data_IF_585655161528
#
_entry.id   IF_585655161528
#
_cell.length_a   1.000
_cell.length_b   1.000
_cell.length_c   1.000
_cell.angle_alpha   90.00
_cell.angle_beta   90.00
_cell.angle_gamma   90.00
#
_symmetry.space_group_name_H-M   'P 1'
#
loop_
_entity.id
_entity.type
_entity.pdbx_description
1 polymer ?
#
# COMPACT_ATOMS: atom_id res chain seq x y z
N UNK A 1 -16.89 -27.70 -10.81
CA UNK A 1 -17.86 -26.62 -10.72
C UNK A 1 -17.05 -25.85 -10.17
N UNK A 2 -16.37 -24.81 -11.43
CA UNK A 2 -15.63 -23.47 -11.09
C UNK A 2 -16.49 -22.35 -11.32
N UNK A 3 -16.96 -22.09 -9.97
CA UNK A 3 -17.73 -20.39 -9.52
C UNK A 3 -16.51 -19.63 -9.85
N UNK A 4 -16.45 -18.58 -10.88
CA UNK A 4 -16.05 -17.40 -11.02
C UNK A 4 -16.41 -16.68 -9.83
N UNK A 5 -15.84 -16.29 -8.61
CA UNK A 5 -15.78 -15.59 -7.84
C UNK A 5 -15.85 -14.11 -7.94
N UNK A 6 -17.04 -13.32 -8.14
CA UNK A 6 -16.56 -11.82 -8.68
C UNK A 6 -15.99 -10.82 -7.36
N UNK A 7 -14.19 -10.70 -7.48
CA UNK A 7 -13.81 -10.02 -6.52
C UNK A 7 -14.50 -8.56 -6.57
N UNK A 8 -14.85 -8.16 -6.21
CA UNK A 8 -15.33 -6.53 -6.11
C UNK A 8 -14.19 -5.78 -5.10
N UNK A 9 -13.47 -5.07 -5.52
CA UNK A 9 -12.86 -3.55 -4.61
C UNK A 9 -13.88 -2.62 -4.52
N UNK A 10 -13.78 -2.02 -3.21
CA UNK A 10 -14.52 -0.74 -3.17
C UNK A 10 -13.47 0.93 -3.91
N UNK A 11 -14.26 1.29 -3.38
CA UNK A 11 -13.55 2.95 -3.95
C UNK A 11 -12.66 3.57 -2.85
N UNK A 12 -12.00 3.20 -1.81
CA UNK A 12 -11.25 4.02 -1.39
C UNK A 12 -9.83 3.38 -2.25
N UNK A 13 -8.54 4.44 -1.43
CA UNK A 13 -7.18 4.27 -1.83
C UNK A 13 -6.79 3.05 -1.52
N UNK A 14 -7.10 2.47 -0.34
CA UNK A 14 -6.49 0.95 0.21
C UNK A 14 -7.13 0.04 -1.12
N UNK A 15 -8.33 0.00 -1.33
CA UNK A 15 -8.68 -0.98 -1.78
C UNK A 15 -8.67 -0.86 -3.34
N UNK A 16 -8.00 0.13 -3.56
CA UNK A 16 -7.76 0.29 -5.10
C UNK A 16 -6.15 -0.38 -5.29
N UNK A 17 -5.04 0.28 -4.15
CA UNK A 17 -4.01 -0.25 -4.07
C UNK A 17 -4.10 -1.74 -4.28
N UNK A 18 -5.10 -2.51 -3.05
CA UNK A 18 -5.12 -4.11 -3.00
C UNK A 18 -5.86 -4.73 -4.57
N UNK A 19 -6.48 -3.71 -5.42
CA UNK A 19 -6.94 -4.64 -6.38
C UNK A 19 -5.89 -4.84 -7.49
N UNK A 20 -4.70 -3.22 -7.42
CA UNK A 20 -3.66 -3.67 -8.28
C UNK A 20 -2.85 -4.08 -8.06
N UNK A 21 -2.19 -4.73 -6.47
CA UNK A 21 -1.41 -5.46 -5.85
C UNK A 21 -2.13 -7.09 -6.82
N UNK A 22 -3.74 -7.21 -6.47
CA UNK A 22 -4.29 -8.86 -6.83
C UNK A 22 -4.22 -8.60 -8.47
N UNK A 23 -4.18 -8.06 -9.15
CA UNK A 23 -4.05 -7.98 -10.52
C UNK A 23 -2.48 -8.30 -10.76
N UNK A 24 -1.66 -7.81 -10.31
CA UNK A 24 0.02 -8.18 -10.22
C UNK A 24 0.12 -9.48 -9.84
N UNK A 25 -0.57 -10.29 -8.95
CA UNK A 25 -0.71 -12.09 -8.70
C UNK A 25 -0.77 -12.31 -9.60
N UNK A 26 -2.44 -12.29 -9.86
CA UNK A 26 -3.15 -13.26 -10.77
C UNK A 26 -2.23 -12.60 -12.30
N UNK A 27 -1.56 -11.80 -12.78
CA UNK A 27 -1.14 -11.61 -13.82
C UNK A 27 0.74 -12.71 -13.81
N UNK A 28 1.33 -11.88 -12.87
CA UNK A 28 2.49 -12.82 -12.34
C UNK A 28 2.93 -13.52 -11.86
N UNK A 29 1.97 -14.11 -10.86
CA UNK A 29 2.44 -14.84 -9.57
C UNK A 29 3.31 -14.44 -8.66
N UNK A 30 3.83 -13.42 -8.83
CA UNK A 30 4.15 -12.71 -7.67
C UNK A 30 3.87 -11.56 -7.02
N UNK A 31 4.32 -11.30 -5.80
CA UNK A 31 3.36 -10.10 -4.62
C UNK A 31 4.14 -9.26 -4.80
N UNK A 32 3.53 -8.25 -4.80
CA UNK A 32 4.39 -6.43 -4.70
C UNK A 32 3.26 -5.99 -3.12
N UNK A 33 4.51 -5.21 -2.80
CA UNK A 33 4.29 -4.40 -1.73
C UNK A 33 3.82 -3.20 -2.23
N UNK A 34 3.19 -1.97 -1.41
CA UNK A 34 2.33 -0.58 -1.93
C UNK A 34 2.41 0.27 -0.65
N UNK A 35 3.02 1.64 -0.86
CA UNK A 35 2.66 2.60 0.29
C UNK A 35 2.18 3.69 -0.20
N UNK A 36 1.22 4.33 0.50
CA UNK A 36 -0.08 5.36 0.35
C UNK A 36 0.47 6.54 0.81
N UNK A 37 0.41 7.63 0.89
CA UNK A 37 0.71 9.10 1.51
C UNK A 37 0.09 10.34 0.12
N UNK A 38 0.76 11.28 1.19
CA UNK A 38 0.42 12.38 0.77
C UNK A 38 1.21 13.05 -0.30
N UNK A 39 2.66 12.55 -0.13
CA UNK A 39 3.37 12.90 -1.74
C UNK A 39 4.33 11.92 -1.49
N UNK A 40 5.50 11.52 -2.89
CA UNK A 40 6.20 10.61 -3.52
C UNK A 40 6.89 9.85 -2.41
N UNK A 41 7.56 11.07 -1.80
CA UNK A 41 8.92 10.31 -0.49
C UNK A 41 8.03 9.88 0.23
N UNK A 42 7.31 10.05 1.20
CA UNK A 42 6.66 9.39 2.05
C UNK A 42 6.10 8.23 1.53
N UNK A 43 5.12 8.07 -0.10
CA UNK A 43 4.77 6.96 -0.02
C UNK A 43 5.77 5.61 -0.52
N UNK A 44 6.61 6.24 -0.83
CA UNK A 44 8.17 5.46 -1.02
C UNK A 44 8.65 4.77 0.07
N UNK A 45 8.59 5.58 1.09
CA UNK A 45 9.11 4.91 2.27
C UNK A 45 7.64 4.20 2.81
N UNK A 46 6.32 4.01 2.80
CA UNK A 46 5.45 3.26 3.12
C UNK A 46 5.41 2.66 2.75
N UNK A 47 5.99 2.05 1.36
CA UNK A 47 6.29 0.65 0.34
C UNK A 47 6.93 -0.48 1.05
N UNK A 48 8.07 0.13 2.16
CA UNK A 48 8.67 -0.87 2.73
C UNK A 48 8.32 -1.09 3.93
N UNK A 49 7.46 -0.81 4.70
CA UNK A 49 6.60 -0.95 6.26
C UNK A 49 6.59 -1.82 6.49
N UNK A 50 5.14 -2.47 5.45
CA UNK A 50 4.82 -4.08 5.30
C UNK A 50 4.69 -4.93 4.27
N UNK A 51 6.55 -4.85 3.87
CA UNK A 51 6.98 -5.88 3.24
C UNK A 51 7.20 -6.97 4.43
N UNK A 52 6.94 -8.35 3.41
CA UNK A 52 6.84 -9.07 2.12
C UNK A 52 5.18 -8.51 1.99
N UNK A 53 4.52 -8.70 0.67
CA UNK A 53 3.39 -8.64 0.56
C UNK A 53 1.91 -7.93 1.26
N UNK A 54 2.43 -6.40 1.85
CA UNK A 54 1.62 -5.69 2.32
C UNK A 54 1.48 -4.50 1.89
N UNK A 55 0.45 -3.39 2.39
CA UNK A 55 0.55 -2.06 1.85
C UNK A 55 0.30 -1.28 3.26
N UNK A 56 0.59 -0.02 3.13
CA UNK A 56 0.53 0.53 4.14
C UNK A 56 0.24 2.17 3.72
N UNK A 57 -0.82 2.94 4.03
CA UNK A 57 -1.36 4.76 4.35
C UNK A 57 -0.88 4.93 5.43
N UNK A 58 -0.84 6.18 5.00
CA UNK A 58 0.12 7.65 5.58
C UNK A 58 -1.15 8.50 5.45
N UNK A 59 -1.96 8.72 6.74
CA UNK A 59 -2.73 9.71 6.97
C UNK A 59 -2.31 10.98 6.20
N UNK A 60 -3.29 11.67 5.19
CA UNK A 60 -2.81 12.76 5.11
C UNK A 60 -3.23 13.88 6.65
N UNK A 61 -2.85 13.95 7.70
CA UNK A 61 -2.71 14.63 8.71
C UNK A 61 -1.66 15.58 9.03
N UNK A 62 -1.24 16.56 9.20
CA UNK A 62 0.10 16.92 9.33
C UNK A 62 0.76 16.29 10.61
N UNK A 63 -0.04 16.31 11.80
CA UNK A 63 0.52 15.51 13.00
C UNK A 63 0.65 13.88 12.97
N UNK A 64 -0.01 13.28 12.47
CA UNK A 64 0.42 11.93 11.71
C UNK A 64 1.54 11.54 10.80
N UNK A 65 1.73 12.59 9.87
CA UNK A 65 3.34 12.80 9.47
C UNK A 65 4.17 13.30 10.20
N UNK A 66 4.07 14.17 10.82
CA UNK A 66 5.30 14.78 11.54
C UNK A 66 5.77 13.47 12.65
N UNK A 67 4.67 13.03 13.34
CA UNK A 67 4.95 11.92 14.30
C UNK A 67 5.60 10.75 13.34
N UNK A 68 5.49 10.40 12.19
CA UNK A 68 6.14 9.69 11.56
C UNK A 68 7.37 9.68 11.09
N UNK A 69 7.74 10.97 10.37
CA UNK A 69 9.21 11.70 10.19
C UNK A 69 9.66 11.31 11.12
N UNK A 70 9.69 12.23 12.36
CA UNK A 70 10.13 12.39 14.31
C UNK A 70 10.85 10.99 14.49
N UNK A 71 10.63 9.70 14.20
CA UNK A 71 10.62 8.92 14.45
C UNK A 71 11.70 7.67 13.21
N UNK A 72 11.91 8.50 12.26
CA UNK A 72 12.12 7.57 11.19
C UNK A 72 13.85 8.15 10.96
N UNK A 73 14.61 6.83 11.36
CA UNK A 73 15.75 6.74 10.68
C UNK A 73 16.39 7.15 9.55
N UNK A 74 17.69 7.88 9.58
CA UNK A 74 17.90 8.68 8.46
C UNK A 74 18.20 7.50 7.47
N UNK A 75 18.57 6.23 7.04
CA UNK A 75 19.00 5.55 6.54
C UNK A 75 17.77 5.06 6.07
N UNK A 76 16.77 5.11 5.89
CA UNK A 76 15.52 4.33 5.24
C UNK A 76 14.76 5.44 4.15
#
# INVERSE_FOLDING_TARGET
ENSTEIITFGITAEETVQEIRHRIYLATRITASAGMACNMRLAKLCSDINKPNGQYQLESNVNVILNFIRNLPIRK
#
